data_IF_508455996312
#
_entry.id   IF_508455996312
#
_cell.length_a   1.000
_cell.length_b   1.000
_cell.length_c   1.000
_cell.angle_alpha   90.00
_cell.angle_beta   90.00
_cell.angle_gamma   90.00
#
_symmetry.space_group_name_H-M   'P 1'
#
loop_
_entity.id
_entity.type
_entity.pdbx_description
1 polymer ?
#
# COMPACT_ATOMS: atom_id res chain seq x y z
N UNK A 1 -5.89 -23.41 66.80
CA UNK A 1 -5.80 -22.45 65.89
C UNK A 1 -5.04 -21.45 65.17
N UNK A 2 -4.35 -22.17 63.74
CA UNK A 2 -5.11 -21.34 62.71
C UNK A 2 -4.44 -19.90 62.73
N UNK A 3 -3.82 -19.66 61.89
CA UNK A 3 -4.12 -20.30 59.97
C UNK A 3 -3.12 -20.03 58.79
N UNK A 4 -2.67 -20.45 58.36
CA UNK A 4 -1.12 -19.81 57.30
C UNK A 4 -1.94 -19.02 56.33
N UNK A 5 -1.11 -17.95 55.59
CA UNK A 5 -1.67 -17.18 55.03
C UNK A 5 -0.93 -17.31 53.51
N UNK A 6 -1.47 -18.10 52.34
CA UNK A 6 -1.36 -18.12 50.90
C UNK A 6 -1.58 -17.26 50.24
N UNK A 7 -0.54 -16.42 49.79
CA UNK A 7 -0.79 -15.68 48.35
C UNK A 7 0.20 -16.54 47.13
N UNK A 8 -1.69 -16.14 46.86
CA UNK A 8 -2.02 -16.53 45.09
C UNK A 8 -1.95 -15.71 44.87
N UNK A 9 -1.15 -14.24 44.48
CA UNK A 9 -1.01 -13.99 42.98
C UNK A 9 -1.50 -14.26 41.99
N UNK A 10 -2.34 -15.17 41.15
CA UNK A 10 -2.50 -15.24 39.43
C UNK A 10 -2.74 -13.51 39.07
N UNK A 11 -1.89 -13.20 38.39
CA UNK A 11 -1.74 -12.17 36.97
C UNK A 11 -2.43 -13.13 35.82
N UNK A 12 -3.86 -12.79 35.93
CA UNK A 12 -4.62 -13.14 34.70
C UNK A 12 -5.38 -12.07 34.05
N UNK A 13 -5.74 -11.79 33.35
CA UNK A 13 -6.94 -10.64 32.25
C UNK A 13 -8.23 -10.73 33.00
N UNK A 14 -8.83 -9.47 33.71
CA UNK A 14 -10.05 -9.38 34.07
C UNK A 14 -10.70 -10.32 33.75
N UNK A 15 -11.45 -11.25 34.43
CA UNK A 15 -12.89 -12.25 34.53
C UNK A 15 -13.92 -11.15 34.23
N UNK A 16 -14.70 -11.46 33.62
CA UNK A 16 -15.79 -10.52 33.07
C UNK A 16 -16.55 -10.12 34.51
N UNK A 17 -17.01 -8.96 34.88
CA UNK A 17 -18.26 -8.81 35.92
C UNK A 17 -19.23 -8.49 34.78
N UNK A 18 -20.68 -8.70 35.09
CA UNK A 18 -21.87 -8.70 34.44
C UNK A 18 -22.29 -7.45 33.58
N UNK A 19 -21.58 -7.12 32.25
CA UNK A 19 -22.05 -5.61 31.98
C UNK A 19 -23.40 -5.18 31.89
N UNK A 20 -24.40 -4.53 32.14
CA UNK A 20 -24.98 -3.75 31.41
C UNK A 20 -24.85 -3.32 30.07
N UNK A 21 -26.25 -3.38 29.57
CA UNK A 21 -26.22 -3.36 28.21
C UNK A 21 -26.17 -1.76 27.71
N UNK A 22 -24.90 -0.98 27.18
CA UNK A 22 -25.02 0.38 26.84
C UNK A 22 -26.10 0.12 25.65
N UNK A 23 -27.14 0.88 25.53
CA UNK A 23 -27.64 1.06 24.35
C UNK A 23 -27.26 2.41 23.96
N UNK A 24 -26.13 2.32 23.19
CA UNK A 24 -25.49 3.19 22.11
C UNK A 24 -26.71 2.94 20.70
N UNK A 25 -27.30 3.60 20.35
CA UNK A 25 -28.19 4.07 19.17
C UNK A 25 -27.03 4.88 18.05
N UNK A 26 -26.21 3.49 17.27
CA UNK A 26 -25.38 3.66 15.93
C UNK A 26 -26.79 3.87 15.03
N UNK A 27 -26.87 4.79 14.04
CA UNK A 27 -28.17 4.84 12.98
C UNK A 27 -27.81 3.62 12.32
N UNK A 28 -28.94 3.29 12.16
CA UNK A 28 -29.10 2.11 11.23
C UNK A 28 -29.71 2.67 9.90
N UNK A 29 -28.86 2.37 8.94
CA UNK A 29 -28.55 2.29 7.93
C UNK A 29 -28.44 1.15 6.99
N UNK A 30 -29.39 0.32 6.36
CA UNK A 30 -29.10 -1.13 5.81
C UNK A 30 -27.88 -1.23 5.32
N UNK A 31 -27.00 -2.04 5.83
CA UNK A 31 -25.43 -2.27 5.81
C UNK A 31 -25.18 -3.79 5.83
N UNK A 32 -26.36 -4.67 5.53
CA UNK A 32 -26.18 -6.36 6.02
C UNK A 32 -25.28 -6.88 4.88
N UNK A 33 -24.73 -5.82 3.45
CA UNK A 33 -24.57 -6.43 2.80
C UNK A 33 -22.77 -6.04 2.51
N UNK A 34 -22.88 -4.93 2.38
CA UNK A 34 -21.67 -4.27 2.51
C UNK A 34 -20.11 -4.83 3.11
N UNK A 35 -20.36 -5.30 4.50
CA UNK A 35 -19.55 -5.34 5.10
C UNK A 35 -19.05 -6.71 5.22
N UNK A 36 -19.91 -7.46 4.30
CA UNK A 36 -19.41 -8.53 4.40
C UNK A 36 -18.44 -8.75 2.80
N UNK A 37 -18.58 -7.70 2.08
CA UNK A 37 -17.76 -7.96 0.93
C UNK A 37 -16.09 -7.44 1.39
N UNK A 38 -16.25 -6.94 2.69
CA UNK A 38 -14.27 -6.37 2.88
C UNK A 38 -13.90 -7.28 4.32
N UNK A 39 -15.22 -8.53 4.47
CA UNK A 39 -14.61 -8.96 5.59
C UNK A 39 -13.65 -10.18 5.42
N UNK A 40 -13.72 -10.86 4.13
CA UNK A 40 -12.85 -11.25 3.66
C UNK A 40 -12.50 -11.53 2.12
N UNK A 41 -12.03 -10.58 1.68
CA UNK A 41 -11.93 -10.09 0.55
C UNK A 41 -11.44 -11.27 -0.26
N UNK A 42 -11.19 -11.74 -1.71
CA UNK A 42 -10.96 -13.23 -2.50
C UNK A 42 -10.00 -12.43 -3.11
N UNK A 43 -8.95 -12.71 -3.55
CA UNK A 43 -7.89 -11.78 -4.86
C UNK A 43 -7.18 -12.96 -5.06
N UNK A 44 -7.35 -13.18 -6.57
CA UNK A 44 -6.61 -14.43 -7.04
C UNK A 44 -5.20 -13.78 -7.36
N UNK A 45 -4.05 -14.49 -7.15
CA UNK A 45 -2.73 -14.61 -7.44
C UNK A 45 -2.42 -15.96 -8.60
N UNK A 46 -1.85 -15.27 -9.59
CA UNK A 46 -0.87 -16.21 -10.33
C UNK A 46 0.45 -16.35 -10.39
N UNK A 47 0.79 -17.23 -11.04
CA UNK A 47 2.23 -17.52 -11.09
C UNK A 47 2.94 -16.39 -11.67
N UNK A 48 4.04 -16.43 -10.72
CA UNK A 48 5.47 -15.17 -11.45
C UNK A 48 5.57 -15.66 -13.01
N UNK A 49 5.61 -16.47 -13.68
CA UNK A 49 6.15 -17.28 -14.69
C UNK A 49 4.83 -16.43 -15.91
N UNK A 50 3.44 -16.63 -15.58
CA UNK A 50 3.00 -15.90 -15.99
C UNK A 50 2.85 -14.58 -16.98
N UNK A 51 3.85 -13.73 -16.15
CA UNK A 51 4.27 -12.71 -16.36
C UNK A 51 5.25 -12.27 -16.85
N UNK A 52 5.43 -11.77 -18.43
CA UNK A 52 6.21 -11.39 -19.18
C UNK A 52 6.91 -9.82 -18.63
N UNK A 53 8.31 -9.95 -18.40
CA UNK A 53 8.89 -8.33 -18.23
C UNK A 53 9.58 -8.20 -19.72
N UNK A 54 9.17 -7.15 -20.75
CA UNK A 54 9.80 -6.47 -21.59
C UNK A 54 10.27 -5.22 -21.41
N UNK A 55 11.33 -4.48 -21.96
CA UNK A 55 12.15 -3.53 -21.63
C UNK A 55 11.61 -2.21 -22.52
N UNK A 56 11.90 -1.09 -22.04
CA UNK A 56 11.58 -0.08 -22.83
C UNK A 56 12.62 0.96 -22.52
N UNK A 57 12.37 2.27 -22.87
CA UNK A 57 12.99 3.41 -22.58
C UNK A 57 12.96 4.01 -21.43
N UNK A 58 14.23 4.41 -20.69
CA UNK A 58 14.76 4.93 -19.68
C UNK A 58 13.36 6.37 -19.00
N UNK A 59 12.99 5.90 -18.21
CA UNK A 59 11.91 6.83 -17.00
C UNK A 59 12.61 7.36 -15.93
N UNK A 60 13.22 8.71 -15.91
CA UNK A 60 13.90 9.72 -15.18
C UNK A 60 12.96 9.80 -13.81
N UNK A 61 13.07 10.74 -12.93
CA UNK A 61 12.60 11.30 -11.70
C UNK A 61 12.66 12.84 -12.05
N UNK A 62 11.36 13.08 -11.85
CA UNK A 62 10.89 14.68 -11.93
C UNK A 62 12.23 15.09 -11.04
N UNK A 63 12.65 14.94 -9.87
CA UNK A 63 13.29 15.71 -9.07
C UNK A 63 14.94 14.99 -9.34
N UNK A 64 16.06 15.73 -9.44
CA UNK A 64 17.24 15.81 -9.95
C UNK A 64 17.93 15.35 -8.17
N UNK A 65 17.30 15.66 -7.43
CA UNK A 65 17.86 15.46 -5.56
C UNK A 65 16.61 15.33 -5.08
N UNK A 66 17.07 14.98 -3.85
CA UNK A 66 16.26 14.81 -2.58
C UNK A 66 15.90 16.58 -2.05
N UNK A 67 16.82 17.97 -2.00
CA UNK A 67 16.35 18.94 -1.89
C UNK A 67 15.45 19.57 -3.28
N UNK A 68 15.81 19.40 -3.87
CA UNK A 68 15.06 19.80 -5.81
C UNK A 68 13.40 18.71 -4.97
N UNK A 69 13.12 17.68 -4.91
CA UNK A 69 11.64 17.28 -4.48
C UNK A 69 10.93 18.36 -3.45
N UNK A 70 11.64 18.29 -2.52
CA UNK A 70 10.96 18.71 -1.14
C UNK A 70 10.71 20.90 -1.36
N UNK A 71 11.91 21.35 -2.11
CA UNK A 71 12.00 22.70 -2.52
C UNK A 71 10.43 22.80 -3.93
N UNK A 72 10.03 21.68 -4.82
CA UNK A 72 9.18 21.83 -5.61
C UNK A 72 7.90 21.57 -5.22
N UNK A 73 7.89 20.32 -3.65
CA UNK A 73 7.08 20.15 -2.91
C UNK A 73 6.27 21.62 -1.88
N UNK A 74 7.28 22.55 -1.60
CA UNK A 74 6.99 23.77 -1.08
C UNK A 74 6.12 24.27 -2.32
N UNK A 75 6.78 24.55 -3.22
CA UNK A 75 6.04 25.55 -4.45
C UNK A 75 4.71 25.11 -4.91
N UNK A 76 4.69 23.69 -4.66
CA UNK A 76 2.86 23.19 -5.43
C UNK A 76 2.52 23.35 -4.22
N UNK A 77 2.44 22.95 -2.69
CA UNK A 77 1.90 23.30 -1.43
C UNK A 77 0.62 24.85 -1.70
N UNK A 78 1.79 25.78 -2.17
CA UNK A 78 1.54 26.93 -1.73
C UNK A 78 0.55 27.24 -3.15
N UNK A 79 0.44 26.44 -3.76
CA UNK A 79 -0.07 26.80 -5.39
C UNK A 79 -1.75 26.15 -5.10
N UNK A 80 -1.71 24.75 -5.01
CA UNK A 80 -2.59 23.84 -4.95
C UNK A 80 -2.54 23.03 -3.65
N UNK A 81 -2.04 23.44 -2.52
CA UNK A 81 -2.37 23.07 -1.74
C UNK A 81 -1.63 21.62 -1.18
N UNK A 82 -2.41 20.44 -0.49
CA UNK A 82 -1.43 18.54 -0.12
C UNK A 82 -1.34 18.32 -1.60
N UNK A 83 0.06 17.78 -1.73
CA UNK A 83 -0.17 16.58 -2.40
C UNK A 83 -0.27 15.17 -2.05
N UNK A 84 -1.13 14.99 -3.15
CA UNK A 84 -1.78 13.47 -3.73
C UNK A 84 -0.99 12.85 -4.11
N UNK A 85 -0.93 11.51 -3.89
CA UNK A 85 -0.25 10.34 -4.46
C UNK A 85 -0.62 8.83 -4.68
N UNK A 86 -0.50 8.27 -5.54
CA UNK A 86 -1.43 6.86 -5.48
C UNK A 86 -0.11 5.77 -5.99
N UNK A 87 0.39 4.61 -5.22
CA UNK A 87 0.60 3.13 -5.50
C UNK A 87 0.39 2.25 -5.58
N UNK A 88 0.44 1.79 -6.38
CA UNK A 88 -0.42 0.18 -6.93
C UNK A 88 0.74 -0.97 -6.54
N UNK A 89 -0.07 -1.79 -5.46
CA UNK A 89 0.51 -2.81 -5.19
C UNK A 89 0.20 -4.03 -5.89
N UNK A 90 0.78 -4.81 -6.74
CA UNK A 90 0.52 -5.75 -7.69
C UNK A 90 1.20 -7.10 -7.02
N UNK A 91 -0.03 -8.08 -6.80
CA UNK A 91 0.90 -9.41 -6.42
C UNK A 91 0.58 -10.25 -7.33
N UNK A 92 1.47 -11.32 -7.44
CA UNK A 92 2.02 -12.81 -7.83
C UNK A 92 2.09 -14.01 -6.72
N UNK A 93 2.03 -15.08 -7.48
CA UNK A 93 3.18 -16.11 -6.87
C UNK A 93 3.95 -16.66 -6.99
N UNK A 94 4.50 -17.43 -6.02
CA UNK A 94 5.83 -18.48 -6.68
C UNK A 94 5.87 -19.01 -5.35
N UNK A 95 5.38 -20.65 -5.82
CA UNK A 95 5.29 -21.73 -4.93
C UNK A 95 4.46 -21.35 -3.89
N UNK A 96 3.19 -21.10 -4.41
CA UNK A 96 2.04 -20.54 -3.30
C UNK A 96 2.60 -19.64 -2.41
N UNK A 97 3.59 -18.77 -2.60
CA UNK A 97 4.09 -17.43 -1.76
C UNK A 97 3.33 -16.47 -2.18
N UNK A 98 2.66 -15.60 -1.43
CA UNK A 98 2.40 -14.59 -2.17
C UNK A 98 3.92 -13.40 -2.44
N UNK A 99 3.85 -12.64 -3.54
CA UNK A 99 5.12 -12.04 -3.72
C UNK A 99 4.74 -10.92 -4.29
N UNK A 100 5.07 -9.37 -3.98
CA UNK A 100 4.84 -7.92 -4.11
C UNK A 100 5.85 -7.50 -5.10
N UNK A 101 5.33 -7.16 -6.30
CA UNK A 101 6.27 -6.50 -7.58
C UNK A 101 6.29 -5.20 -7.37
N UNK A 102 7.94 -5.06 -7.32
CA UNK A 102 8.96 -3.71 -6.66
C UNK A 102 9.79 -3.34 -8.07
N UNK A 103 9.74 -1.75 -8.10
CA UNK A 103 10.90 -1.66 -8.95
C UNK A 103 11.98 -1.04 -8.48
N UNK A 104 13.17 -1.72 -8.32
CA UNK A 104 13.95 -1.74 -7.98
C UNK A 104 15.14 -0.68 -8.85
N UNK A 105 15.84 0.34 -8.23
CA UNK A 105 16.74 1.62 -8.84
C UNK A 105 18.01 1.31 -7.86
N UNK A 106 19.30 0.91 -8.65
CA UNK A 106 20.41 0.25 -8.13
C UNK A 106 20.02 -0.26 -7.33
N UNK A 107 20.63 -1.16 -6.15
CA UNK A 107 21.19 -2.04 -5.09
C UNK A 107 20.12 -2.00 -4.43
N UNK A 108 19.77 -0.95 -3.86
CA UNK A 108 19.07 -0.86 -2.21
C UNK A 108 17.96 0.23 -2.05
N UNK A 109 17.75 0.50 -3.56
CA UNK A 109 15.95 1.34 -3.52
C UNK A 109 14.74 0.76 -4.56
N UNK A 110 14.08 0.85 -3.19
CA UNK A 110 12.85 -0.09 -3.98
C UNK A 110 11.66 1.11 -4.18
N UNK A 111 10.54 0.51 -4.87
CA UNK A 111 9.94 1.61 -5.09
C UNK A 111 8.43 0.88 -5.55
N UNK A 112 7.02 1.25 -5.55
CA UNK A 112 5.62 0.46 -6.10
C UNK A 112 5.71 1.69 -6.95
N UNK A 113 4.84 0.99 -7.92
CA UNK A 113 4.76 1.62 -9.67
C UNK A 113 3.16 2.50 -8.97
N UNK A 114 3.55 3.77 -9.32
CA UNK A 114 2.96 4.90 -8.83
C UNK A 114 3.13 6.28 -9.38
N UNK A 115 2.54 7.16 -8.43
CA UNK A 115 3.37 8.48 -8.39
C UNK A 115 2.00 9.57 -8.38
N UNK A 116 2.09 11.05 -8.66
CA UNK A 116 1.30 12.02 -7.96
C UNK A 116 0.46 12.23 -9.38
N UNK A 117 -1.07 12.89 -8.46
CA UNK A 117 -2.01 12.65 -9.12
C UNK A 117 -1.84 14.32 -9.68
N UNK A 118 -2.54 14.57 -10.63
CA UNK A 118 -2.94 15.82 -10.89
C UNK A 118 -4.14 16.50 -10.42
N UNK A 119 -4.36 17.80 -10.36
CA UNK A 119 -4.93 18.42 -9.57
C UNK A 119 -7.03 18.15 -10.15
N UNK A 120 -7.76 17.68 -8.68
CA UNK A 120 -8.83 17.14 -9.10
C UNK A 120 -9.00 15.80 -9.91
N UNK A 121 -7.90 15.12 -10.28
CA UNK A 121 -7.37 14.10 -11.00
C UNK A 121 -8.35 12.71 -9.96
N UNK A 122 -8.97 11.87 -9.79
CA UNK A 122 -9.77 10.74 -9.63
C UNK A 122 -8.17 9.72 -9.31
N UNK A 123 -8.41 9.27 -8.05
CA UNK A 123 -7.22 8.33 -7.59
C UNK A 123 -6.94 6.94 -8.25
N UNK A 124 -8.09 6.40 -8.53
CA UNK A 124 -7.82 5.28 -9.39
C UNK A 124 -7.65 5.43 -10.85
N UNK A 125 -8.02 6.50 -11.51
CA UNK A 125 -8.18 6.67 -13.08
C UNK A 125 -6.58 7.35 -13.15
N UNK A 126 -6.48 8.09 -11.98
CA UNK A 126 -5.19 8.72 -12.14
C UNK A 126 -3.46 7.68 -11.66
N UNK A 127 -4.05 6.49 -11.17
CA UNK A 127 -3.30 5.37 -10.49
C UNK A 127 -3.17 4.47 -12.13
N UNK A 128 -3.85 4.53 -12.70
CA UNK A 128 -4.39 3.31 -13.93
C UNK A 128 -3.70 4.05 -15.03
N UNK A 129 -3.57 5.45 -14.84
CA UNK A 129 -2.73 6.78 -15.96
C UNK A 129 -1.47 6.01 -15.23
N UNK A 130 -1.06 6.42 -14.38
CA UNK A 130 0.63 5.86 -13.90
C UNK A 130 0.85 4.80 -13.94
N UNK A 131 0.19 3.76 -13.88
CA UNK A 131 0.81 1.99 -13.92
C UNK A 131 0.94 2.25 -15.22
N UNK A 132 -0.17 2.71 -16.34
CA UNK A 132 0.13 2.40 -18.04
C UNK A 132 1.66 3.52 -18.23
N UNK A 133 1.71 4.18 -17.73
CA UNK A 133 2.74 5.17 -17.90
C UNK A 133 4.39 4.54 -17.61
N UNK A 134 4.12 3.75 -16.65
CA UNK A 134 5.11 2.77 -15.62
C UNK A 134 5.43 1.58 -16.38
N UNK A 135 4.54 0.88 -16.40
CA UNK A 135 4.77 -0.71 -16.89
C UNK A 135 3.78 -0.94 -17.77
N UNK A 136 3.34 -0.17 -18.44
CA UNK A 136 2.69 -0.28 -20.16
C UNK A 136 3.00 -0.48 -21.44
N UNK A 137 2.92 -1.27 -22.03
CA UNK A 137 3.73 -1.77 -23.46
C UNK A 137 3.32 -0.21 -24.37
N UNK A 138 4.40 -0.35 -25.74
CA UNK A 138 4.07 0.65 -26.48
C UNK A 138 4.08 0.24 -27.63
N UNK A 139 3.43 -0.65 -27.71
CA UNK A 139 2.83 -1.09 -28.97
C UNK A 139 1.39 -0.95 -29.24
N UNK A 140 0.94 0.21 -28.27
CA UNK A 140 -0.60 0.59 -28.42
C UNK A 140 -1.47 -0.48 -27.99
N UNK A 141 -1.66 -1.76 -27.40
CA UNK A 141 -2.05 -2.62 -26.12
C UNK A 141 -2.24 -1.86 -24.78
N UNK A 142 -3.22 -1.20 -25.15
CA UNK A 142 -3.93 -0.63 -23.54
C UNK A 142 -3.81 -1.85 -22.50
N UNK A 143 -2.73 -2.46 -21.27
CA UNK A 143 -3.73 -2.77 -20.30
C UNK A 143 -4.63 -2.12 -19.83
N UNK A 144 -5.75 -3.31 -19.36
CA UNK A 144 -6.81 -2.51 -18.21
C UNK A 144 -6.35 -2.77 -16.95
N UNK A 145 -6.32 -1.73 -15.89
CA UNK A 145 -6.11 -2.26 -14.71
C UNK A 145 -6.86 -2.14 -13.79
N UNK A 146 -7.40 -2.83 -13.14
CA UNK A 146 -8.17 -3.24 -12.11
C UNK A 146 -7.69 -2.95 -10.78
N UNK A 147 -8.06 -1.99 -10.45
CA UNK A 147 -8.23 -0.72 -8.89
C UNK A 147 -9.71 -1.69 -7.92
N UNK A 148 -8.58 -2.53 -7.25
CA UNK A 148 -10.02 -3.20 -5.83
C UNK A 148 -9.71 -2.68 -4.92
N UNK A 149 -8.96 -2.21 -3.90
CA UNK A 149 -9.23 -2.03 -2.58
C UNK A 149 -8.21 -1.00 -1.90
N UNK A 150 -8.40 -0.44 -1.09
CA UNK A 150 -7.51 0.53 -0.78
C UNK A 150 -6.82 -0.35 0.42
N UNK A 151 -5.25 -0.51 0.55
CA UNK A 151 -4.21 -1.19 1.48
C UNK A 151 -3.77 -0.72 2.36
N UNK A 152 -4.04 0.70 2.26
CA UNK A 152 -3.22 1.91 3.36
C UNK A 152 -3.31 3.56 2.78
N UNK A 153 -3.42 4.38 3.91
CA UNK A 153 -2.90 5.31 3.51
C UNK A 153 -1.70 5.86 4.99
N UNK A 154 -1.37 6.53 4.16
CA UNK A 154 0.33 7.49 4.77
C UNK A 154 0.16 8.97 4.43
N UNK A 155 0.15 9.43 5.66
CA UNK A 155 0.98 11.14 5.51
C UNK A 155 1.77 11.81 5.93
N UNK A 156 2.53 12.79 5.18
CA UNK A 156 3.61 13.56 5.52
C UNK A 156 3.27 14.81 6.25
N UNK A 157 3.90 15.23 7.29
CA UNK A 157 3.11 16.01 7.91
C UNK A 157 3.85 17.61 7.42
N UNK A 158 5.26 17.42 7.20
CA UNK A 158 6.47 18.76 6.67
C UNK A 158 7.17 18.07 5.35
N UNK A 159 7.66 19.45 4.99
CA UNK A 159 8.72 19.13 3.85
C UNK A 159 9.63 18.30 4.38
N UNK A 160 9.85 17.15 4.93
CA UNK A 160 10.92 16.31 5.38
C UNK A 160 10.27 14.89 4.90
N UNK A 161 11.50 13.84 5.55
CA UNK A 161 11.33 12.81 4.84
C UNK A 161 10.40 11.68 5.36
N UNK A 162 10.10 12.14 6.49
CA UNK A 162 8.83 11.19 8.05
C UNK A 162 7.71 10.87 7.06
N UNK A 163 7.27 9.80 6.79
CA UNK A 163 5.91 9.33 6.70
C UNK A 163 5.26 8.94 7.72
N UNK A 164 3.72 8.95 7.91
CA UNK A 164 2.87 8.08 9.47
C UNK A 164 1.45 7.73 8.80
N UNK A 165 1.01 6.17 9.27
CA UNK A 165 0.52 5.44 8.66
C UNK A 165 -1.11 6.76 9.18
N UNK A 166 -0.89 7.67 9.84
CA UNK A 166 -2.02 8.21 10.57
C UNK A 166 -1.79 9.71 10.42
N UNK A 167 -2.76 10.91 10.37
CA UNK A 167 -2.26 12.09 10.52
C UNK A 167 -2.01 12.60 12.33
N UNK A 168 -0.62 12.74 11.83
CA UNK A 168 0.16 12.75 14.09
C UNK A 168 -0.78 14.20 14.45
N UNK A 169 -1.16 13.98 15.58
CA UNK A 169 -1.50 14.86 16.75
C UNK A 169 -0.95 16.68 16.27
N UNK A 170 -2.40 17.50 16.19
CA UNK A 170 -1.92 18.95 15.81
C UNK A 170 -1.49 19.47 14.54
N UNK A 171 -1.31 18.38 13.22
CA UNK A 171 -1.37 18.72 12.56
C UNK A 171 -2.36 18.90 11.37
N UNK A 172 -3.03 19.74 10.84
CA UNK A 172 -4.11 20.34 10.38
C UNK A 172 -4.23 20.69 8.36
N UNK A 173 -2.66 20.95 8.30
CA UNK A 173 -2.45 20.37 6.79
C UNK A 173 -1.44 19.71 6.72
N UNK A 174 -1.38 18.66 6.31
CA UNK A 174 -0.08 17.66 5.85
C UNK A 174 0.43 17.64 4.68
N UNK A 175 1.51 17.68 3.93
CA UNK A 175 2.20 18.08 2.87
C UNK A 175 2.07 17.25 1.40
N UNK A 176 1.72 16.06 2.07
CA UNK A 176 1.61 14.66 1.47
C UNK A 176 0.63 14.06 1.64
N UNK A 177 -0.32 13.22 1.05
CA UNK A 177 -1.48 12.20 1.61
C UNK A 177 -0.73 11.30 0.11
N UNK A 178 -0.39 10.08 1.11
CA UNK A 178 -0.24 8.70 -0.47
C UNK A 178 -0.93 7.10 0.09
N UNK A 179 -1.98 7.27 -0.74
CA UNK A 179 -2.80 5.88 -0.99
C UNK A 179 -1.88 4.89 -1.54
N UNK A 180 -2.19 3.98 -0.88
CA UNK A 180 -1.73 2.20 -1.43
C UNK A 180 -3.27 2.14 -2.10
N UNK A 181 -3.00 1.17 -3.50
CA UNK A 181 -4.33 0.52 -3.88
C UNK A 181 -3.84 -0.98 -4.76
N UNK A 182 -4.47 -1.96 -3.91
CA UNK A 182 -4.38 -3.78 -4.77
C UNK A 182 -4.86 -3.31 -6.23
N UNK A 183 -3.63 -3.75 -6.89
CA UNK A 183 -4.40 -3.78 -8.48
C UNK A 183 -4.22 -5.10 -9.04
N UNK A 184 -5.22 -6.06 -8.86
CA UNK A 184 -5.83 -7.09 -9.38
C UNK A 184 -5.20 -7.42 -10.73
N UNK A 185 -4.41 -8.45 -10.73
CA UNK A 185 -3.73 -8.33 -12.17
C UNK A 185 -4.34 -10.01 -13.07
N UNK A 186 -4.71 -9.95 -14.19
CA UNK A 186 -4.94 -10.58 -14.83
C UNK A 186 -4.29 -11.61 -14.84
N UNK A 187 -4.55 -13.26 -15.69
CA UNK A 187 -4.13 -14.69 -15.20
C UNK A 187 -2.82 -14.39 -16.16
N UNK A 188 -2.46 -13.26 -17.10
CA UNK A 188 -1.39 -13.17 -18.00
C UNK A 188 -1.27 -11.61 -18.06
N UNK A 189 0.12 -11.25 -18.03
CA UNK A 189 0.26 -9.66 -18.66
C UNK A 189 2.03 -9.67 -18.97
N UNK A 190 1.75 -8.77 -19.87
CA UNK A 190 3.15 -8.22 -20.61
C UNK A 190 3.48 -6.68 -19.98
N UNK A 191 4.52 -6.39 -18.87
CA UNK A 191 4.99 -5.14 -18.76
C UNK A 191 6.14 -4.75 -19.53
N UNK A 192 6.11 -3.47 -19.56
CA UNK A 192 7.42 -2.86 -20.45
C UNK A 192 8.18 -2.11 -19.67
N UNK A 193 9.12 -2.23 -18.64
CA UNK A 193 10.13 -1.72 -17.40
C UNK A 193 10.77 -0.89 -17.88
N UNK A 194 10.57 0.35 -17.18
CA UNK A 194 12.03 1.47 -17.80
C UNK A 194 13.45 0.62 -17.41
N UNK A 195 14.16 0.87 -18.85
CA UNK A 195 15.45 -0.21 -18.34
C UNK A 195 16.33 0.48 -17.53
N UNK A 196 16.49 1.63 -16.75
CA UNK A 196 16.97 2.04 -15.55
C UNK A 196 16.23 1.54 -14.52
N UNK A 197 15.17 0.84 -14.72
CA UNK A 197 14.80 -0.26 -13.37
C UNK A 197 14.73 -1.59 -13.43
N UNK A 198 14.62 -2.14 -12.54
CA UNK A 198 14.52 -3.41 -12.63
C UNK A 198 13.18 -3.58 -12.10
N UNK A 199 12.02 -4.82 -12.59
CA UNK A 199 10.71 -5.24 -11.98
C UNK A 199 11.42 -7.00 -11.32
N UNK A 200 11.48 -6.74 -9.87
CA UNK A 200 11.44 -7.44 -8.61
C UNK A 200 10.01 -8.35 -8.20
N UNK A 201 10.17 -9.46 -8.23
CA UNK A 201 9.09 -10.81 -6.65
C UNK A 201 9.58 -10.37 -5.56
N UNK A 202 9.06 -9.75 -4.59
CA UNK A 202 9.47 -9.72 -3.63
C UNK A 202 8.60 -10.55 -2.34
N UNK A 203 9.32 -11.45 -1.90
CA UNK A 203 8.06 -12.31 -0.85
C UNK A 203 7.55 -11.43 -0.03
N UNK A 204 6.10 -11.83 0.65
CA UNK A 204 6.25 -11.22 2.02
C UNK A 204 7.17 -11.37 2.92
N UNK A 205 7.79 -12.44 3.52
CA UNK A 205 8.56 -12.56 4.53
C UNK A 205 10.14 -12.00 4.12
N UNK A 206 10.41 -11.35 3.26
CA UNK A 206 11.58 -10.49 3.04
C UNK A 206 11.49 -9.03 3.39
N UNK A 207 10.05 -8.80 3.10
CA UNK A 207 9.44 -7.37 2.94
C UNK A 207 9.14 -7.00 4.74
N UNK A 208 8.92 -8.21 5.79
CA UNK A 208 8.35 -7.92 6.63
C UNK A 208 8.92 -7.71 7.97
N UNK A 209 9.09 -6.22 8.56
CA UNK A 209 9.61 -6.00 9.33
C UNK A 209 11.12 -5.29 8.42
N UNK A 210 11.60 -4.99 7.51
CA UNK A 210 12.70 -4.67 7.12
C UNK A 210 12.49 -3.70 6.72
N UNK A 211 12.54 -1.92 7.54
CA UNK A 211 12.08 -1.04 7.20
C UNK A 211 13.32 -0.65 6.58
N UNK A 212 14.27 -1.07 7.12
CA UNK A 212 16.23 -0.76 6.84
C UNK A 212 16.45 -1.10 5.62
N UNK A 213 15.45 -2.12 4.84
CA UNK A 213 16.15 -2.33 3.08
C UNK A 213 14.99 -1.68 2.19
N UNK A 214 13.30 -1.71 2.92
CA UNK A 214 12.54 -1.56 2.02
C UNK A 214 11.79 0.15 2.08
N UNK A 215 12.32 0.83 3.71
CA UNK A 215 11.39 1.85 3.91
C UNK A 215 10.09 1.21 4.87
N UNK A 216 9.34 2.51 5.70
CA UNK A 216 8.12 2.01 6.31
C UNK A 216 7.53 1.29 5.62
N UNK A 217 6.77 2.00 4.41
CA UNK A 217 5.85 1.58 3.81
C UNK A 217 5.38 0.40 2.96
N UNK A 218 6.65 -0.36 2.20
CA UNK A 218 7.00 -1.49 2.13
C UNK A 218 7.01 -2.61 2.66
N UNK A 219 7.81 -1.88 4.38
CA UNK A 219 8.01 -3.32 4.64
C UNK A 219 7.09 -3.56 5.48
N UNK A 220 5.62 -2.52 5.45
CA UNK A 220 4.61 -2.92 6.58
C UNK A 220 2.94 -3.73 5.70
N UNK A 221 3.14 -3.54 3.69
CA UNK A 221 2.94 -4.38 3.50
C UNK A 221 2.48 -5.89 3.53
N UNK A 222 3.15 -6.56 4.27
CA UNK A 222 2.74 -8.12 4.74
C UNK A 222 1.66 -7.65 5.99
N UNK A 223 1.78 -6.93 6.65
CA UNK A 223 0.59 -6.31 8.00
C UNK A 223 -0.66 -6.09 7.17
N UNK A 224 -0.49 -5.42 6.06
CA UNK A 224 -1.39 -4.68 5.29
C UNK A 224 -2.37 -5.79 4.76
N UNK A 225 -1.82 -6.73 3.89
CA UNK A 225 -1.98 -7.23 2.84
C UNK A 225 -2.94 -9.39 3.46
N UNK A 226 -2.46 -9.22 4.75
CA UNK A 226 -3.00 -10.32 6.11
C UNK A 226 -4.65 -10.12 5.64
N UNK A 227 -5.12 -9.20 5.34
CA UNK A 227 -6.56 -9.39 5.70
C UNK A 227 -7.35 -10.26 4.38
N UNK A 228 -6.44 -10.00 3.29
CA UNK A 228 -7.26 -10.70 1.80
C UNK A 228 -7.20 -12.94 2.22
N UNK A 229 -8.32 -13.21 1.30
CA UNK A 229 -7.75 -14.67 1.22
C UNK A 229 -7.25 -14.54 -0.24
N UNK A 230 -6.30 -15.27 -0.29
CA UNK A 230 -5.55 -15.08 -1.13
C UNK A 230 -6.17 -17.07 -2.19
N UNK A 231 -6.18 -16.49 -3.15
CA UNK A 231 -6.40 -17.84 -3.98
C UNK A 231 -5.11 -17.84 -4.97
N UNK A 232 -4.22 -18.58 -5.11
CA UNK A 232 -2.75 -19.77 -5.91
C UNK A 232 -3.80 -20.39 -6.92
N UNK A 233 -3.63 -19.42 -7.79
CA UNK A 233 -4.38 -20.05 -9.28
C UNK A 233 -3.34 -20.51 -10.30
#
# INVERSE_FOLDING_TARGET
MATRISRTGSAGWPKSAPQRPYSGKYMGSNSTNVLSVTLNRTVNLYPLTNYTFGTKEAQYERDSSVPARFQRMREEFEKMGMRRSVEGVLLVHEHGLPHVLLLQLGTTFFKLPGGELNPGEDEAEGLKRLMTEVLGRQDGVKQDWLIEDTVGNWWRPNFEPPQYPYVPPHITAPKEHKMLHLVQLPEKALFAVPKNYKLVAAPLFELYDNAQGYGPIISSLPQALSRFNFIYL
#
